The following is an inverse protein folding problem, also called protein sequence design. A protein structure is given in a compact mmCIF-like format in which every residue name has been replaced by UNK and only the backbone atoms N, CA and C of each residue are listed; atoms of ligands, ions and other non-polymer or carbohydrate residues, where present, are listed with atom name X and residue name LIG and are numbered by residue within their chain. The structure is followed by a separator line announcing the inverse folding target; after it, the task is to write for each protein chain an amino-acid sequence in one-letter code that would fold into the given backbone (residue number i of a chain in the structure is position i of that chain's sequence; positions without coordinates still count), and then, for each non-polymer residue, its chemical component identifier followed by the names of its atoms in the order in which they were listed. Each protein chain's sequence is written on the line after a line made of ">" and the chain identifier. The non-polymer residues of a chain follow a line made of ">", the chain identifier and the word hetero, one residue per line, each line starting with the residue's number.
data_IF_090071399800
#
_entry.id   IF_090071399800
#
_cell.length_a   1.000
_cell.length_b   1.000
_cell.length_c   1.000
_cell.angle_alpha   90.00
_cell.angle_beta   90.00
_cell.angle_gamma   90.00
#
_symmetry.space_group_name_H-M   'P 1'
#
loop_
_entity.id
_entity.type
_entity.pdbx_description
1 polymer ?
#
# COMPACT_ATOMS: atom_id res chain seq x y z
N UNK A 1 -40.81 10.34 -3.85
CA UNK A 1 -39.37 8.94 -4.02
C UNK A 1 -38.75 9.07 -2.45
N UNK A 2 -39.06 9.96 -1.74
CA UNK A 2 -37.87 9.38 -0.51
C UNK A 2 -38.15 8.78 0.31
N UNK A 3 -39.22 7.84 0.39
CA UNK A 3 -39.75 6.71 1.38
C UNK A 3 -39.14 5.41 0.56
N UNK A 4 -39.77 5.54 -0.57
CA UNK A 4 -38.85 4.43 -1.68
C UNK A 4 -37.25 4.22 -1.41
N UNK A 5 -36.32 5.26 -1.62
CA UNK A 5 -35.08 5.44 -1.58
C UNK A 5 -34.71 5.02 -0.02
N UNK A 6 -35.42 5.62 1.10
CA UNK A 6 -34.91 4.98 2.32
C UNK A 6 -35.30 3.55 2.29
N UNK A 7 -36.10 3.04 1.99
CA UNK A 7 -36.33 1.46 2.15
C UNK A 7 -35.68 0.41 1.33
N UNK A 8 -35.11 1.28 0.30
CA UNK A 8 -34.04 0.66 -0.37
C UNK A 8 -32.65 0.65 0.21
N UNK A 9 -32.26 1.70 0.37
CA UNK A 9 -31.03 1.57 1.12
C UNK A 9 -30.69 0.60 2.49
N UNK A 10 -32.19 0.80 3.15
CA UNK A 10 -31.76 -0.53 4.15
C UNK A 10 -31.88 -1.61 3.93
N UNK A 11 -32.50 -1.84 2.87
CA UNK A 11 -32.35 -3.37 2.01
C UNK A 11 -31.01 -3.75 1.57
N UNK A 12 -30.19 -2.69 0.96
CA UNK A 12 -28.94 -2.90 0.78
C UNK A 12 -28.22 -2.76 2.20
N UNK A 13 -28.44 -1.91 2.83
CA UNK A 13 -27.79 -2.46 4.63
C UNK A 13 -28.36 -3.74 5.37
N UNK A 14 -28.91 -4.44 3.87
CA UNK A 14 -29.36 -5.79 5.36
C UNK A 14 -28.59 -7.29 4.25
N UNK A 15 -28.48 -6.31 3.07
CA UNK A 15 -27.65 -7.26 2.15
C UNK A 15 -26.64 -7.33 1.97
N UNK A 16 -25.91 -6.66 2.23
CA UNK A 16 -24.57 -6.25 2.60
C UNK A 16 -23.52 -6.90 3.98
N UNK A 17 -24.27 -6.84 4.88
CA UNK A 17 -24.67 -7.83 6.48
C UNK A 17 -25.12 -9.38 6.07
N UNK A 18 -25.85 -9.86 5.56
CA UNK A 18 -26.27 -10.87 5.39
C UNK A 18 -25.34 -11.68 4.50
N UNK A 19 -24.39 -10.85 3.88
CA UNK A 19 -23.41 -10.78 2.34
C UNK A 19 -21.77 -11.31 3.52
N UNK A 20 -21.70 -11.08 4.48
CA UNK A 20 -20.50 -10.50 5.21
C UNK A 20 -19.70 -9.60 4.43
N UNK A 21 -20.20 -8.88 3.64
CA UNK A 21 -19.43 -7.28 3.18
C UNK A 21 -18.96 -6.17 3.94
N UNK A 22 -17.44 -6.55 4.37
CA UNK A 22 -17.11 -5.53 5.11
C UNK A 22 -16.81 -4.20 4.29
N UNK A 23 -17.30 -2.60 4.54
CA UNK A 23 -17.84 -1.72 3.99
C UNK A 23 -16.80 -0.37 4.71
N UNK A 24 -16.27 -0.91 5.87
CA UNK A 24 -15.19 -0.29 6.96
C UNK A 24 -13.92 0.25 6.23
N UNK A 25 -13.51 1.29 6.15
CA UNK A 25 -12.37 2.42 5.64
C UNK A 25 -10.98 1.45 6.21
N UNK A 26 -11.12 0.84 6.84
CA UNK A 26 -9.38 0.01 7.47
C UNK A 26 -9.66 -1.60 6.29
N UNK A 27 -10.45 -1.50 5.27
CA UNK A 27 -10.16 -2.93 4.39
C UNK A 27 -8.66 -2.27 3.57
N UNK A 28 -7.68 -2.44 4.13
CA UNK A 28 -6.07 -2.05 2.91
C UNK A 28 -6.31 -3.24 1.65
N UNK A 29 -6.63 -4.04 1.45
CA UNK A 29 -6.86 -4.73 0.24
C UNK A 29 -7.92 -5.93 0.13
N UNK A 30 -8.53 -5.80 -0.66
CA UNK A 30 -9.67 -6.96 -0.86
C UNK A 30 -9.56 -8.52 -0.08
N UNK A 31 -8.31 -9.17 -0.24
CA UNK A 31 -8.09 -10.29 0.59
C UNK A 31 -7.74 -10.07 2.13
N UNK A 32 -7.38 -9.04 2.52
CA UNK A 32 -6.78 -8.27 4.30
C UNK A 32 -7.99 -8.33 4.88
N UNK A 33 -8.78 -9.48 5.30
CA UNK A 33 -10.06 -9.68 6.20
C UNK A 33 -8.70 -9.38 8.18
N UNK A 34 -9.00 -8.00 8.92
CA UNK A 34 -8.58 -7.49 9.75
C UNK A 34 -9.34 -8.53 11.16
N UNK A 35 -8.75 -9.75 11.40
CA UNK A 35 -9.57 -10.34 12.79
C UNK A 35 -9.95 -9.50 13.76
N UNK A 36 -9.80 -8.61 13.97
CA UNK A 36 -10.49 -7.31 14.92
C UNK A 36 -11.96 -7.23 14.45
N UNK A 37 -12.70 -7.53 15.75
CA UNK A 37 -14.27 -6.82 15.13
C UNK A 37 -14.26 -5.48 14.55
N UNK A 38 -14.46 -5.26 13.16
CA UNK A 38 -14.65 -4.10 13.03
C UNK A 38 -15.83 -3.65 13.90
N UNK A 39 -15.69 -2.50 14.50
CA UNK A 39 -16.59 -1.74 14.97
C UNK A 39 -17.42 -1.50 13.79
N UNK A 40 -18.43 -1.79 13.59
CA UNK A 40 -19.71 -2.14 12.80
C UNK A 40 -20.54 -0.80 12.55
N UNK A 41 -20.02 0.26 11.90
CA UNK A 41 -20.50 1.93 12.19
C UNK A 41 -21.37 1.60 11.17
N UNK A 42 -22.60 1.60 12.00
CA UNK A 42 -23.70 1.33 10.92
C UNK A 42 -24.30 2.53 9.67
N UNK A 43 -23.52 3.39 9.84
CA UNK A 43 -23.16 4.85 9.17
C UNK A 43 -22.23 4.45 8.03
N UNK A 44 -21.27 3.82 8.26
CA UNK A 44 -20.43 3.42 6.92
C UNK A 44 -20.94 2.46 5.61
N UNK A 45 -22.05 1.51 6.39
CA UNK A 45 -22.92 0.76 5.65
C UNK A 45 -23.88 1.77 4.94
N UNK A 46 -24.51 2.80 5.65
CA UNK A 46 -25.24 3.68 5.05
C UNK A 46 -24.71 4.09 3.60
N UNK A 47 -23.44 4.90 4.10
CA UNK A 47 -22.88 5.35 3.22
C UNK A 47 -22.41 5.12 2.22
N UNK A 48 -22.05 3.90 2.39
CA UNK A 48 -21.35 2.79 1.12
C UNK A 48 -23.06 2.06 0.21
N UNK A 49 -24.04 1.72 0.80
CA UNK A 49 -25.54 1.68 0.04
C UNK A 49 -25.65 2.71 -0.70
N UNK A 50 -25.90 4.20 0.10
CA UNK A 50 -25.96 5.55 -0.68
C UNK A 50 -25.36 5.65 -1.90
N UNK A 51 -23.66 5.31 -1.57
CA UNK A 51 -22.85 5.39 -3.17
C UNK A 51 -23.52 4.50 -3.83
N UNK A 52 -23.85 3.02 -3.78
CA UNK A 52 -24.31 2.28 -4.63
C UNK A 52 -25.47 2.69 -5.50
N UNK A 53 -26.73 2.97 -4.88
CA UNK A 53 -28.19 3.38 -5.09
C UNK A 53 -27.48 4.73 -5.81
N UNK A 54 -26.83 5.64 -5.50
CA UNK A 54 -26.15 7.02 -6.64
C UNK A 54 -25.77 7.04 -7.71
N UNK A 55 -25.63 5.60 -8.25
CA UNK A 55 -24.86 5.58 -9.43
C UNK A 55 -26.13 4.96 -10.46
N UNK A 56 -27.36 4.59 -9.61
CA UNK A 56 -28.54 4.32 -10.34
C UNK A 56 -30.01 5.52 -10.60
N UNK A 57 -29.65 6.44 -10.05
CA UNK A 57 -30.81 7.47 -9.63
C UNK A 57 -30.21 8.63 -10.29
N UNK A 58 -30.74 10.02 -10.54
CA UNK A 58 -30.54 11.02 -10.82
C UNK A 58 -29.60 11.84 -9.49
N UNK A 59 -29.03 12.62 -9.60
CA UNK A 59 -27.84 13.19 -8.63
C UNK A 59 -29.24 14.43 -7.83
N UNK A 60 -29.82 14.93 -8.39
CA UNK A 60 -30.73 15.30 -7.82
C UNK A 60 -31.26 14.87 -7.04
N UNK A 61 -32.24 13.60 -6.65
CA UNK A 61 -32.78 12.55 -5.78
C UNK A 61 -31.49 12.00 -4.96
N UNK A 62 -30.40 11.78 -5.48
CA UNK A 62 -29.22 11.21 -4.63
C UNK A 62 -28.87 12.33 -3.93
N UNK A 63 -28.99 13.60 -3.82
CA UNK A 63 -28.40 15.18 -3.01
C UNK A 63 -29.72 15.12 -2.05
N UNK A 64 -31.21 14.81 -2.56
CA UNK A 64 -32.37 14.63 -1.68
C UNK A 64 -32.44 13.27 -0.58
N UNK A 65 -31.45 11.99 -0.47
CA UNK A 65 -31.51 11.05 -0.41
C UNK A 65 -30.54 11.12 1.00
N UNK A 66 -29.19 11.80 0.57
CA UNK A 66 -28.29 12.14 1.48
C UNK A 66 -28.63 12.87 2.51
N UNK A 67 -29.28 13.87 2.19
CA UNK A 67 -30.30 14.80 3.00
C UNK A 67 -30.93 13.94 4.24
N UNK A 68 -32.06 13.33 3.47
CA UNK A 68 -32.75 12.78 4.42
C UNK A 68 -31.97 11.57 5.31
N UNK A 69 -31.02 10.89 4.44
CA UNK A 69 -30.27 10.00 5.41
C UNK A 69 -29.29 10.80 6.98
N UNK A 70 -29.58 11.88 7.13
CA UNK A 70 -28.26 12.78 8.15
C UNK A 70 -27.06 12.73 7.78
N UNK A 71 -26.62 11.72 6.47
CA UNK A 71 -25.04 11.68 6.77
C UNK A 71 -24.41 12.71 6.31
N UNK A 72 -23.01 13.21 6.92
CA UNK A 72 -22.59 14.10 6.72
C UNK A 72 -21.89 14.20 5.37
N UNK A 73 -21.97 14.96 4.37
CA UNK A 73 -21.93 15.19 2.99
C UNK A 73 -19.92 15.04 2.97
N UNK A 74 -19.80 14.33 2.03
CA UNK A 74 -18.55 14.04 2.31
C UNK A 74 -17.30 15.07 1.60
N UNK A 75 -17.17 16.16 2.41
CA UNK A 75 -16.09 16.98 2.23
C UNK A 75 -15.29 15.70 1.34
N UNK A 76 -14.61 16.03 0.39
CA UNK A 76 -13.39 15.43 -0.27
C UNK A 76 -12.16 15.56 0.54
N UNK A 77 -11.49 14.27 0.82
CA UNK A 77 -10.55 14.23 1.46
C UNK A 77 -9.33 15.05 1.67
N UNK A 78 -9.37 15.87 2.74
CA UNK A 78 -8.68 16.97 2.64
C UNK A 78 -7.03 16.62 1.99
N UNK A 79 -7.04 17.35 0.93
CA UNK A 79 -5.98 17.03 0.42
C UNK A 79 -4.33 16.88 0.62
N UNK A 80 -4.21 15.39 0.62
CA UNK A 80 -3.02 14.94 0.97
C UNK A 80 -1.67 15.99 1.55
N UNK A 81 -1.20 15.59 2.64
CA UNK A 81 -0.47 16.43 2.91
C UNK A 81 0.55 16.45 1.51
N UNK A 82 1.48 17.93 1.20
CA UNK A 82 2.02 17.88 -0.08
C UNK A 82 3.30 16.77 -0.16
N UNK A 83 2.92 15.92 -1.08
CA UNK A 83 3.82 14.64 -1.22
C UNK A 83 4.43 15.58 -2.18
N UNK A 84 6.29 15.93 -1.55
CA UNK A 84 6.91 16.85 -1.76
C UNK A 84 7.40 17.31 -3.43
N UNK A 85 7.14 18.04 -3.77
CA UNK A 85 6.82 19.27 -4.99
C UNK A 85 8.63 18.47 -5.51
N UNK A 86 9.21 16.99 -6.43
CA UNK A 86 9.32 17.38 -7.42
C UNK A 86 9.27 18.07 -8.37
N UNK A 87 10.24 18.71 -8.53
CA UNK A 87 9.79 20.20 -9.43
C UNK A 87 10.15 19.47 -11.37
N UNK A 88 9.57 19.69 -11.59
CA UNK A 88 9.67 19.54 -13.38
C UNK A 88 9.56 20.75 -13.69
N UNK A 89 11.40 20.99 -14.19
CA UNK A 89 11.76 21.68 -14.55
C UNK A 89 11.86 20.93 -15.94
N UNK A 90 11.33 21.72 -17.26
CA UNK A 90 11.23 21.30 -17.99
C UNK A 90 12.74 21.93 -18.84
N UNK A 91 13.68 20.71 -18.94
CA UNK A 91 14.52 20.84 -19.95
C UNK A 91 14.82 19.49 -20.46
N UNK A 92 15.00 19.40 -21.94
CA UNK A 92 15.69 17.72 -22.21
C UNK A 92 16.76 17.62 -21.19
N UNK A 93 16.69 16.62 -20.59
CA UNK A 93 17.48 15.80 -19.97
C UNK A 93 18.02 14.60 -20.49
N UNK A 94 19.33 15.51 -20.89
CA UNK A 94 20.48 14.57 -21.57
C UNK A 94 20.69 13.13 -20.52
N UNK A 95 20.93 12.13 -21.65
CA UNK A 95 21.05 10.70 -20.15
C UNK A 95 22.56 10.56 -19.68
N UNK A 96 22.66 11.51 -18.64
CA UNK A 96 24.08 11.41 -18.31
C UNK A 96 25.07 10.27 -16.86
N UNK A 97 23.70 9.68 -17.11
CA UNK A 97 24.11 8.75 -15.84
C UNK A 97 23.71 6.99 -16.21
N UNK A 98 24.90 6.41 -17.50
CA UNK A 98 24.67 5.49 -17.28
C UNK A 98 25.68 5.08 -15.91
N UNK A 99 25.31 3.82 -15.85
CA UNK A 99 25.24 2.89 -14.55
C UNK A 99 26.63 1.99 -14.50
N UNK A 100 27.32 1.99 -15.63
CA UNK A 100 28.43 1.04 -15.54
C UNK A 100 29.54 2.02 -14.61
N UNK A 101 29.16 3.09 -14.09
CA UNK A 101 30.52 3.65 -13.62
C UNK A 101 30.45 3.19 -11.97
N UNK A 102 29.78 2.44 -11.99
CA UNK A 102 30.02 1.72 -10.28
C UNK A 102 30.88 0.64 -9.94
N UNK A 103 31.23 -0.13 -11.01
CA UNK A 103 32.05 -1.72 -10.83
C UNK A 103 33.51 -1.59 -10.74
N UNK A 104 34.00 0.23 -11.21
CA UNK A 104 35.54 -0.23 -11.77
C UNK A 104 36.28 0.37 -9.95
N UNK A 105 36.03 -0.72 -8.77
CA UNK A 105 36.72 -0.52 -7.28
C UNK A 105 38.06 -0.49 -7.88
N UNK A 106 39.05 0.08 -8.07
CA UNK A 106 40.35 -0.24 -8.08
C UNK A 106 41.03 -0.10 -7.13
N UNK A 107 41.40 -1.66 -7.22
CA UNK A 107 42.18 -2.93 -6.55
C UNK A 107 43.30 -2.00 -6.53
N UNK A 108 43.96 -1.16 -5.43
CA UNK A 108 45.25 -0.91 -5.44
C UNK A 108 45.28 0.44 -4.37
N UNK A 109 45.50 0.27 -3.19
CA UNK A 109 47.11 1.11 -2.16
C UNK A 109 45.87 2.21 -1.33
N UNK A 110 45.60 1.14 0.02
CA UNK A 110 45.53 2.37 0.95
C UNK A 110 46.08 1.32 2.25
N UNK A 111 47.40 2.07 2.56
CA UNK A 111 48.29 0.87 3.82
C UNK A 111 47.25 1.53 4.77
N UNK A 112 46.98 0.28 6.32
CA UNK A 112 47.22 0.27 7.33
C UNK A 112 46.58 1.40 8.26
N UNK A 113 45.54 1.53 9.44
CA UNK A 113 45.55 1.99 10.22
C UNK A 113 44.83 0.49 10.95
N UNK A 114 45.48 0.12 11.24
CA UNK A 114 45.02 -1.33 11.98
C UNK A 114 44.56 -1.27 13.53
N UNK A 115 43.43 -0.97 13.90
CA UNK A 115 42.39 -1.17 15.01
C UNK A 115 41.08 -1.24 14.14
N UNK A 116 40.45 -2.63 13.87
CA UNK A 116 39.45 -2.52 13.53
C UNK A 116 38.58 -2.30 14.98
N UNK A 117 37.46 -2.03 14.74
CA UNK A 117 36.14 -1.48 15.52
C UNK A 117 35.96 -2.66 16.20
N UNK A 118 34.94 -2.98 17.18
CA UNK A 118 34.98 -3.81 18.37
C UNK A 118 33.93 -4.69 17.98
N UNK A 119 32.81 -3.81 16.59
CA UNK A 119 31.75 -4.12 15.97
C UNK A 119 32.13 -4.86 14.62
N UNK A 120 33.63 -4.93 13.88
CA UNK A 120 34.27 -5.36 12.86
C UNK A 120 34.89 -7.04 13.33
N UNK A 121 35.43 -6.92 14.85
CA UNK A 121 36.11 -8.12 15.39
C UNK A 121 34.68 -8.97 15.63
N UNK A 122 33.40 -8.00 16.11
CA UNK A 122 32.27 -9.42 15.78
C UNK A 122 32.01 -9.77 14.81
N UNK A 123 31.92 -9.48 14.10
CA UNK A 123 31.16 -9.80 12.81
C UNK A 123 32.72 -10.48 12.15
N UNK A 124 34.18 -10.53 12.40
CA UNK A 124 34.84 -11.91 12.09
C UNK A 124 35.19 -12.71 12.56
N UNK A 125 33.91 -12.86 14.26
CA UNK A 125 34.00 -14.02 14.69
C UNK A 125 32.99 -15.30 14.32
N UNK A 126 32.08 -14.46 13.61
CA UNK A 126 30.62 -15.29 13.24
C UNK A 126 31.24 -16.34 12.23
N UNK A 127 30.85 -17.75 12.87
CA UNK A 127 31.13 -19.21 12.30
C UNK A 127 30.53 -19.31 10.53
N UNK A 128 31.68 -19.41 9.47
CA UNK A 128 30.88 -19.00 8.36
C UNK A 128 30.67 -20.61 7.91
N UNK A 129 31.57 -21.43 8.89
CA UNK A 129 31.08 -22.95 8.38
C UNK A 129 29.39 -23.42 8.31
N UNK A 130 29.26 -23.64 7.14
CA UNK A 130 27.71 -23.87 6.60
C UNK A 130 27.22 -22.57 6.30
N UNK A 131 27.92 -21.70 6.03
CA UNK A 131 26.83 -20.79 5.30
C UNK A 131 27.53 -20.98 4.10
N UNK A 132 25.98 -21.05 2.85
CA UNK A 132 27.01 -20.64 1.63
C UNK A 132 26.54 -18.95 1.20
N UNK A 133 28.10 -18.95 0.50
CA UNK A 133 28.25 -17.85 -0.18
C UNK A 133 26.81 -17.73 -0.98
N UNK A 134 25.90 -16.03 -1.37
CA UNK A 134 25.04 -15.86 -1.98
C UNK A 134 25.47 -16.40 -3.72
N UNK A 135 26.15 -16.17 -3.98
CA UNK A 135 26.90 -17.06 -5.48
C UNK A 135 26.54 -18.00 -5.31
N UNK A 136 26.35 -19.07 -4.61
CA UNK A 136 26.14 -20.13 -4.31
C UNK A 136 24.57 -20.93 -5.18
N UNK A 137 23.73 -19.79 -4.90
CA UNK A 137 22.15 -19.81 -4.67
C UNK A 137 21.65 -19.26 -6.39
N UNK A 138 22.69 -18.50 -7.41
CA UNK A 138 22.64 -18.31 -8.33
C UNK A 138 23.38 -18.33 -9.52
N UNK A 139 24.55 -19.88 -9.27
CA UNK A 139 25.10 -20.23 -9.59
C UNK A 139 24.74 -21.86 -10.61
N UNK A 140 24.47 -22.11 -11.74
CA UNK A 140 23.84 -22.92 -11.99
C UNK A 140 24.35 -24.22 -11.28
N UNK A 141 23.90 -25.36 -11.64
CA UNK A 141 24.12 -26.39 -10.93
C UNK A 141 24.88 -27.12 -11.79
N UNK A 142 26.35 -27.35 -11.00
CA UNK A 142 27.58 -28.20 -12.18
C UNK A 142 27.16 -29.40 -11.70
N UNK A 143 26.67 -30.20 -13.38
CA UNK A 143 26.46 -31.87 -13.08
C UNK A 143 27.60 -32.46 -12.63
N UNK A 144 28.01 -32.80 -11.84
CA UNK A 144 28.85 -33.74 -11.45
C UNK A 144 29.21 -34.76 -11.94
N UNK A 145 30.20 -34.75 -12.95
CA UNK A 145 30.85 -35.99 -13.11
C UNK A 145 31.79 -36.76 -12.15
N UNK A 146 31.22 -38.37 -12.34
CA UNK A 146 31.85 -39.11 -11.85
C UNK A 146 33.52 -39.07 -11.55
#
# INVERSE_FOLDING_TARGET
>A
ISFCGFLQVNQTVKALKSNNICVGERIYSATFVSGKQITDAEEDYVRYAHGLISEYITEELSKELSKYLGLPEHTAPAPEPPLKKRKLSDVPVEVEEDYTKFNSSNLKNKKTNSKMSAAQKALAKVDKSGMKSISSFFSSKTKASK
#
